data_IF_272027496146
#
_entry.id   IF_272027496146
#
_cell.length_a   1.000
_cell.length_b   1.000
_cell.length_c   1.000
_cell.angle_alpha   90.00
_cell.angle_beta   90.00
_cell.angle_gamma   90.00
#
_symmetry.space_group_name_H-M   'P 1'
#
loop_
_entity.id
_entity.type
_entity.pdbx_description
1 polymer ?
#
# COMPACT_ATOMS: atom_id res chain seq x y z
N UNK A 1 -16.96 -3.77 16.10
CA UNK A 1 -15.60 -3.13 15.84
C UNK A 1 -15.16 -2.21 14.62
N UNK A 2 -14.72 -1.34 14.52
CA UNK A 2 -14.77 -0.31 13.60
C UNK A 2 -14.69 -0.81 11.82
N UNK A 3 -15.10 -1.08 11.18
CA UNK A 3 -14.67 -1.48 9.56
C UNK A 3 -13.85 -1.22 9.00
N UNK A 4 -12.49 -1.95 9.31
CA UNK A 4 -10.98 -1.47 8.41
C UNK A 4 -11.04 -0.78 6.91
N UNK A 5 -12.41 -0.76 6.12
CA UNK A 5 -12.89 -0.71 5.21
C UNK A 5 -13.98 0.55 5.04
N UNK A 6 -13.71 0.89 6.31
CA UNK A 6 -14.86 2.31 6.21
C UNK A 6 -14.00 3.80 6.62
N UNK A 7 -13.58 4.33 5.55
CA UNK A 7 -12.79 5.17 5.79
C UNK A 7 -12.98 6.32 6.60
N UNK A 8 -11.99 7.23 7.33
CA UNK A 8 -12.61 7.98 8.62
C UNK A 8 -13.00 9.35 8.04
N UNK A 9 -14.31 10.07 8.81
CA UNK A 9 -14.76 10.96 7.92
C UNK A 9 -14.00 12.31 7.35
N UNK A 10 -12.86 12.70 8.37
CA UNK A 10 -12.15 13.57 7.78
C UNK A 10 -11.18 12.51 5.71
N UNK A 11 -11.33 11.74 5.56
CA UNK A 11 -10.67 10.95 4.58
C UNK A 11 -12.03 10.93 3.15
N UNK A 12 -12.37 11.96 2.59
CA UNK A 12 -13.17 11.03 1.56
C UNK A 12 -13.08 9.99 0.74
N UNK A 13 -14.14 8.90 0.11
CA UNK A 13 -12.82 8.38 -0.13
C UNK A 13 -13.17 8.22 -2.14
N UNK A 14 -12.03 8.13 -2.37
CA UNK A 14 -12.26 8.40 -3.66
C UNK A 14 -12.02 7.58 -4.87
N UNK A 15 -12.35 6.46 -4.30
CA UNK A 15 -12.48 5.19 -5.39
C UNK A 15 -13.67 4.03 -4.46
N UNK A 16 -14.52 3.06 -5.14
CA UNK A 16 -15.28 2.11 -4.15
C UNK A 16 -14.00 1.36 -4.01
N UNK A 17 -14.32 0.94 -2.68
CA UNK A 17 -13.30 -0.35 -2.21
C UNK A 17 -13.56 -2.10 -2.64
N UNK A 18 -12.84 -2.60 -2.83
CA UNK A 18 -13.37 -4.05 -2.96
C UNK A 18 -12.51 -4.72 -1.74
N UNK A 19 -13.09 -5.59 -1.40
CA UNK A 19 -12.43 -6.27 -0.05
C UNK A 19 -11.36 -7.73 -0.59
N UNK A 20 -11.24 -7.28 -1.57
CA UNK A 20 -9.97 -7.72 -2.76
C UNK A 20 -8.69 -6.90 -3.03
N UNK A 21 -7.61 -7.69 -3.36
CA UNK A 21 -6.53 -7.07 -3.38
C UNK A 21 -7.01 -5.95 -4.61
N UNK A 22 -6.72 -4.48 -4.68
CA UNK A 22 -7.33 -3.87 -5.67
C UNK A 22 -5.75 -3.17 -6.90
N UNK A 23 -4.58 -4.30 -6.78
CA UNK A 23 -3.76 -3.98 -7.27
C UNK A 23 -2.94 -2.32 -7.25
N UNK A 24 -3.32 -1.71 -5.87
CA UNK A 24 -2.48 -1.05 -5.56
C UNK A 24 -0.77 -0.50 -5.65
N UNK A 25 -0.65 -1.57 -5.33
CA UNK A 25 1.21 -1.24 -4.97
C UNK A 25 1.60 -1.04 -4.09
N UNK A 26 0.36 -0.34 -2.85
CA UNK A 26 1.27 0.23 -2.02
C UNK A 26 1.83 -0.55 -0.89
N UNK A 27 1.04 -1.80 -0.47
CA UNK A 27 1.93 -2.69 0.16
C UNK A 27 3.12 -3.22 -0.01
N UNK A 28 3.55 -3.36 -1.68
CA UNK A 28 5.09 -3.43 -1.95
C UNK A 28 6.13 -2.50 -1.93
N UNK A 29 5.25 -1.09 -1.95
CA UNK A 29 6.18 0.37 -1.98
C UNK A 29 6.02 1.13 -1.04
N UNK A 30 5.27 1.37 0.04
CA UNK A 30 5.13 2.42 1.15
C UNK A 30 5.88 1.34 2.23
N UNK A 31 5.68 0.63 2.67
CA UNK A 31 6.16 0.04 4.13
C UNK A 31 7.83 -0.23 4.14
N UNK A 32 7.83 -0.25 5.32
CA UNK A 32 9.68 -0.66 5.64
C UNK A 32 9.63 -2.21 5.54
N UNK A 33 10.42 -2.70 5.15
CA UNK A 33 10.32 -4.35 5.19
C UNK A 33 11.67 -4.60 5.76
N UNK A 34 12.26 -4.72 6.44
CA UNK A 34 13.97 -5.10 7.24
C UNK A 34 13.85 -6.51 6.27
N UNK A 35 13.36 -7.53 6.47
CA UNK A 35 13.42 -8.72 6.13
C UNK A 35 13.48 -8.88 4.56
N UNK A 36 13.18 -7.88 3.65
CA UNK A 36 13.54 -7.76 2.33
C UNK A 36 14.44 -6.77 1.70
N UNK A 37 15.11 -6.27 3.09
CA UNK A 37 15.69 -5.23 2.77
C UNK A 37 15.42 -3.76 2.22
N UNK A 38 13.76 -4.10 2.20
CA UNK A 38 13.21 -2.78 1.44
C UNK A 38 12.88 -1.74 2.56
N UNK A 39 13.39 -0.41 2.29
CA UNK A 39 13.42 1.10 3.05
C UNK A 39 11.98 0.85 2.72
N UNK A 40 11.33 2.41 3.53
CA UNK A 40 10.25 2.76 3.83
C UNK A 40 9.67 3.81 2.01
N UNK A 41 9.01 3.99 1.86
CA UNK A 41 8.59 4.54 0.43
C UNK A 41 9.96 4.44 -0.13
N UNK A 42 9.94 2.93 -0.41
CA UNK A 42 10.97 2.36 -2.12
C UNK A 42 10.35 1.05 -2.21
N UNK A 43 10.28 1.12 -3.79
CA UNK A 43 9.32 0.09 -3.90
C UNK A 43 9.73 -1.15 -4.03
N UNK A 44 9.51 -2.04 -3.60
CA UNK A 44 9.61 -4.06 -3.86
C UNK A 44 10.27 -4.79 -4.93
N UNK A 45 11.60 -4.90 -5.11
CA UNK A 45 12.38 -5.55 -6.57
C UNK A 45 11.38 -6.30 -7.04
N UNK A 46 10.08 -7.11 -6.55
CA UNK A 46 8.94 -7.63 -7.36
C UNK A 46 7.76 -6.96 -7.70
N UNK A 47 7.77 -5.60 -7.62
CA UNK A 47 6.49 -4.78 -7.98
C UNK A 47 6.76 -4.39 -9.05
N UNK A 48 5.93 -4.89 -10.37
CA UNK A 48 5.95 -4.60 -11.71
C UNK A 48 5.23 -3.11 -11.93
N UNK A 49 5.50 -2.83 -13.40
CA UNK A 49 5.02 -1.64 -13.84
C UNK A 49 3.42 -1.60 -13.75
N UNK A 50 2.78 -2.78 -13.72
CA UNK A 50 1.61 -2.38 -12.92
C UNK A 50 1.18 -2.61 -11.63
N UNK A 51 1.65 -2.24 -10.89
CA UNK A 51 1.85 -2.01 -9.36
C UNK A 51 1.28 -3.29 -9.10
N UNK A 52 1.39 -4.24 -9.25
CA UNK A 52 0.83 -5.97 -9.17
C UNK A 52 2.71 -6.75 -8.41
N UNK A 53 2.56 -7.18 -7.35
CA UNK A 53 3.24 -8.40 -7.08
C UNK A 53 3.74 -9.44 -7.72
N UNK A 54 4.86 -9.94 -8.68
CA UNK A 54 5.18 -10.56 -9.65
C UNK A 54 5.58 -11.85 -9.00
N UNK A 55 5.51 -11.95 -7.58
CA UNK A 55 5.13 -13.24 -6.61
C UNK A 55 4.12 -13.37 -5.50
N UNK A 56 2.49 -12.45 -5.97
CA UNK A 56 1.94 -12.84 -5.20
C UNK A 56 1.51 -14.06 -4.28
N UNK A 57 1.57 -15.30 -5.06
CA UNK A 57 1.06 -16.02 -4.46
C UNK A 57 2.08 -17.05 -3.56
N UNK A 58 3.51 -16.61 -3.87
CA UNK A 58 4.37 -17.08 -2.97
C UNK A 58 4.86 -15.92 -2.13
N UNK A 59 4.59 -15.16 -2.17
CA UNK A 59 4.63 -14.16 -0.66
C UNK A 59 5.44 -14.36 0.20
N UNK A 60 6.43 -14.22 1.38
CA UNK A 60 6.53 -14.37 2.43
C UNK A 60 5.64 -13.85 3.41
N UNK A 61 5.86 -14.44 4.49
CA UNK A 61 5.13 -14.28 5.31
C UNK A 61 4.84 -13.01 5.89
N UNK A 62 5.48 -11.81 5.83
CA UNK A 62 5.83 -10.37 6.15
C UNK A 62 4.68 -9.59 5.15
N UNK A 63 4.85 -10.05 3.92
CA UNK A 63 3.48 -9.74 2.93
C UNK A 63 2.36 -10.05 3.36
N UNK A 64 2.01 -11.51 3.47
CA UNK A 64 1.05 -11.81 3.68
C UNK A 64 0.13 -11.53 5.22
N UNK A 65 0.75 -10.70 6.11
CA UNK A 65 0.64 -9.80 7.41
C UNK A 65 0.01 -9.33 7.21
N UNK A 66 0.29 -8.34 5.75
CA UNK A 66 -0.62 -6.76 5.50
C UNK A 66 -1.63 -7.33 5.40
N UNK A 67 -2.76 -6.64 5.95
CA UNK A 67 -4.15 -6.76 5.98
C UNK A 67 -4.66 -5.21 4.69
N UNK A 68 -4.99 -6.15 4.06
CA UNK A 68 -6.13 -4.64 2.71
C UNK A 68 -6.54 -3.98 3.61
N UNK A 69 -6.86 -2.86 3.82
CA UNK A 69 -7.60 -1.67 4.50
C UNK A 69 -8.61 -0.64 3.54
N UNK A 70 -9.27 0.24 3.62
CA UNK A 70 -9.77 1.92 2.88
C UNK A 70 -8.56 1.73 2.33
N UNK A 71 -7.53 2.28 2.75
CA UNK A 71 -6.10 3.34 2.35
C UNK A 71 -6.08 2.16 0.70
N UNK A 72 -6.39 1.13 0.45
CA UNK A 72 -5.50 0.30 -1.03
C UNK A 72 -6.54 1.12 -1.74
N UNK A 73 -7.69 1.63 -1.77
CA UNK A 73 -9.01 2.36 -2.39
C UNK A 73 -8.37 3.58 -3.17
N UNK A 74 -8.02 3.98 -1.17
CA UNK A 74 -7.77 6.10 -1.85
C UNK A 74 -6.52 5.83 -2.64
N UNK A 75 -5.30 5.12 -2.55
CA UNK A 75 -4.07 4.78 -3.38
C UNK A 75 -4.72 4.26 -4.53
N UNK A 76 -5.56 3.42 -4.74
CA UNK A 76 -5.45 2.89 -6.26
C UNK A 76 -6.12 4.32 -6.88
N UNK A 77 -6.12 5.01 -6.78
CA UNK A 77 -7.18 6.09 -7.38
C UNK A 77 -6.04 6.57 -7.91
N UNK A 78 -4.97 7.20 -7.58
CA UNK A 78 -3.41 7.91 -7.74
C UNK A 78 -2.80 7.55 -8.97
N UNK A 79 -2.63 8.49 -9.87
CA UNK A 79 -2.04 8.32 -11.17
C UNK A 79 -0.62 7.18 -11.13
N UNK A 80 0.27 7.49 -10.02
CA UNK A 80 1.50 6.84 -9.65
C UNK A 80 1.78 6.70 -8.87
N UNK A 81 2.72 5.57 -8.93
CA UNK A 81 3.15 4.53 -7.85
C UNK A 81 3.92 5.78 -6.69
N UNK A 82 4.54 6.47 -6.95
CA UNK A 82 4.84 7.56 -5.96
C UNK A 82 3.65 8.46 -5.29
N UNK A 83 2.93 9.03 -6.27
CA UNK A 83 1.46 9.72 -5.17
C UNK A 83 0.95 8.47 -4.71
N UNK A 84 0.81 7.42 -4.72
CA UNK A 84 0.41 6.20 -4.19
C UNK A 84 0.80 5.56 -2.54
N UNK A 85 2.35 5.62 -3.57
CA UNK A 85 3.56 5.92 -1.57
C UNK A 85 3.49 6.79 -1.15
N UNK A 86 2.97 8.07 -1.30
CA UNK A 86 3.26 9.37 -0.62
C UNK A 86 1.97 9.55 -0.04
N UNK A 87 0.76 9.37 -0.29
CA UNK A 87 -0.26 9.56 0.05
C UNK A 87 -0.81 8.30 1.28
N UNK A 88 -0.27 7.25 1.19
CA UNK A 88 0.50 5.55 2.37
C UNK A 88 0.82 6.32 3.35
N UNK A 89 2.31 7.36 2.74
CA UNK A 89 2.88 7.85 4.23
C UNK A 89 1.69 8.89 5.19
N UNK A 90 1.45 9.69 4.23
CA UNK A 90 0.78 10.64 4.90
C UNK A 90 -0.62 10.27 5.58
N UNK A 91 -0.93 8.85 5.39
CA UNK A 91 -2.13 8.49 6.02
C UNK A 91 -1.72 8.00 7.16
N UNK A 92 -0.90 7.23 7.59
CA UNK A 92 -0.12 6.43 8.65
C UNK A 92 0.80 7.44 9.38
N UNK A 93 1.10 8.34 9.07
CA UNK A 93 1.75 9.65 9.14
C UNK A 93 3.49 9.18 9.49
N UNK A 94 3.62 8.09 8.50
CA UNK A 94 5.18 7.60 7.94
C UNK A 94 5.86 8.95 7.70
N UNK A 95 7.24 8.93 7.98
CA UNK A 95 8.48 9.52 7.86
C UNK A 95 9.27 9.17 6.59
N UNK A 96 9.32 8.94 5.00
CA UNK A 96 10.29 8.46 4.52
C UNK A 96 11.53 8.87 4.76
N UNK A 97 12.10 8.53 5.74
CA UNK A 97 13.86 8.66 5.90
C UNK A 97 14.64 8.53 4.65
N UNK A 98 14.72 9.65 4.37
CA UNK A 98 15.30 10.42 2.98
C UNK A 98 17.11 10.43 2.80
N UNK A 99 17.67 9.52 3.15
CA UNK A 99 19.15 9.36 3.68
C UNK A 99 19.63 9.43 1.70
#
# INVERSE_FOLDING_TARGET
MPDLFEAPADFAPRSAWQRECSGCGACCAAPDIAALQKPLGAACRHLDAGCRCGIYLSRPAVCRQYQPDWVCGEVSALPTLAARVARFLEIYGLEAEST
#
